data_IF_887320593206
#
_entry.id   IF_887320593206
#
_cell.length_a   1.000
_cell.length_b   1.000
_cell.length_c   1.000
_cell.angle_alpha   90.00
_cell.angle_beta   90.00
_cell.angle_gamma   90.00
#
_symmetry.space_group_name_H-M   'P 1'
#
loop_
_entity.id
_entity.type
_entity.pdbx_description
1 polymer ?
#
# COMPACT_ATOMS: atom_id res chain seq x y z
N UNK A 1 27.37 -10.85 -17.44
CA UNK A 1 26.01 -10.60 -17.47
C UNK A 1 25.76 -10.13 -15.87
N UNK A 2 25.25 -9.20 -15.91
CA UNK A 2 24.93 -8.48 -14.44
C UNK A 2 23.39 -8.47 -14.05
N UNK A 3 23.39 -9.00 -13.05
CA UNK A 3 22.29 -9.40 -11.80
C UNK A 3 20.68 -8.52 -12.75
N UNK A 4 19.70 -9.52 -12.93
CA UNK A 4 18.41 -9.05 -13.14
C UNK A 4 17.65 -9.24 -11.92
N UNK A 5 18.16 -9.14 -10.53
CA UNK A 5 17.54 -9.75 -9.78
C UNK A 5 16.71 -8.36 -8.72
N UNK A 6 17.02 -7.43 -8.67
CA UNK A 6 16.82 -6.39 -8.22
C UNK A 6 15.28 -5.45 -8.26
N UNK A 7 15.01 -6.01 -9.69
CA UNK A 7 14.08 -4.87 -10.43
C UNK A 7 12.72 -5.63 -10.19
N UNK A 8 12.39 -7.02 -9.65
CA UNK A 8 11.18 -7.72 -9.58
C UNK A 8 10.84 -7.54 -8.17
N UNK A 9 11.20 -7.37 -6.84
CA UNK A 9 11.16 -7.16 -6.00
C UNK A 9 10.19 -6.34 -5.79
N UNK A 10 10.85 -4.77 -5.90
CA UNK A 10 11.04 -3.65 -6.29
C UNK A 10 9.00 -3.22 -6.77
N UNK A 11 9.41 -3.87 -7.93
CA UNK A 11 7.45 -3.27 -8.54
C UNK A 11 6.54 -4.20 -7.91
N UNK A 12 6.84 -5.31 -7.10
CA UNK A 12 6.06 -6.36 -6.57
C UNK A 12 4.99 -5.82 -5.72
N UNK A 13 6.02 -4.65 -4.54
CA UNK A 13 5.92 -4.16 -3.78
C UNK A 13 4.98 -3.00 -4.25
N UNK A 14 5.17 -2.23 -5.29
CA UNK A 14 4.40 -0.94 -5.66
C UNK A 14 2.99 -1.54 -6.13
N UNK A 15 2.85 -2.66 -6.62
CA UNK A 15 1.89 -2.96 -7.03
C UNK A 15 0.53 -3.56 -6.15
N UNK A 16 1.67 -4.30 -5.26
CA UNK A 16 0.90 -4.45 -3.94
C UNK A 16 0.25 -3.27 -2.98
N UNK A 17 0.65 -2.31 -3.13
CA UNK A 17 0.45 -1.05 -2.34
C UNK A 17 -0.58 -0.14 -3.65
N UNK A 18 -0.58 -0.42 -4.71
CA UNK A 18 -1.87 0.14 -5.65
C UNK A 18 -2.99 -0.95 -5.56
N UNK A 19 -2.46 -2.00 -5.49
CA UNK A 19 -3.98 -3.02 -4.81
C UNK A 19 -4.47 -2.66 -3.62
N UNK A 20 -3.47 -2.58 -2.56
CA UNK A 20 -4.41 -2.22 -1.32
C UNK A 20 -5.06 -0.32 -1.31
N UNK A 21 -4.47 0.20 -2.13
CA UNK A 21 -5.26 1.87 -2.60
C UNK A 21 -6.75 1.25 -3.25
N UNK A 22 -6.90 0.66 -4.18
CA UNK A 22 -7.74 0.21 -5.10
C UNK A 22 -8.78 0.14 -4.16
N UNK A 23 -8.52 -0.79 -3.37
CA UNK A 23 -9.18 -1.90 -1.92
C UNK A 23 -9.60 -1.06 -1.12
N UNK A 24 -9.02 0.00 -1.00
CA UNK A 24 -9.40 1.16 0.15
C UNK A 24 -10.34 2.21 -0.51
N UNK A 25 -10.25 2.34 -1.41
CA UNK A 25 -11.32 3.14 -2.56
C UNK A 25 -12.29 2.48 -2.74
N UNK A 26 -12.24 1.18 -3.28
CA UNK A 26 -13.48 0.25 -2.95
C UNK A 26 -14.30 0.25 -2.46
N UNK A 27 -13.80 -0.05 -0.74
CA UNK A 27 -14.33 -0.06 0.55
C UNK A 27 -15.00 1.10 1.03
N UNK A 28 -14.08 2.52 0.85
CA UNK A 28 -14.88 4.00 1.01
C UNK A 28 -16.21 3.89 0.05
N UNK A 29 -16.47 3.77 -1.16
CA UNK A 29 -17.23 3.78 -1.94
C UNK A 29 -18.90 2.64 -1.98
N UNK A 30 -18.47 1.50 -1.15
CA UNK A 30 -19.28 0.88 -0.64
C UNK A 30 -19.94 1.19 0.84
N UNK A 31 -19.21 2.21 1.92
CA UNK A 31 -19.91 2.53 2.81
C UNK A 31 -20.27 3.30 2.34
N UNK A 32 -20.24 4.54 1.58
CA UNK A 32 -21.12 5.52 1.33
C UNK A 32 -22.54 4.68 0.52
N UNK A 33 -22.47 3.87 0.10
CA UNK A 33 -23.71 3.37 -0.63
C UNK A 33 -24.38 2.42 0.65
N UNK A 34 -23.63 1.89 1.33
CA UNK A 34 -24.23 1.08 2.89
C UNK A 34 -24.90 2.67 3.37
N UNK A 35 -24.53 3.35 3.68
CA UNK A 35 -24.89 4.75 4.06
C UNK A 35 -26.21 5.22 3.57
N UNK A 36 -26.29 5.22 2.52
CA UNK A 36 -27.40 5.76 1.52
C UNK A 36 -28.61 4.97 1.52
N UNK A 37 -28.24 3.14 1.66
CA UNK A 37 -28.83 2.74 2.03
C UNK A 37 -30.06 2.35 3.21
N UNK A 38 -28.97 3.07 4.16
CA UNK A 38 -29.76 2.70 5.07
C UNK A 38 -29.21 1.50 6.19
N UNK A 39 -28.15 0.71 5.76
CA UNK A 39 -27.45 -0.31 6.74
C UNK A 39 -26.28 0.12 7.57
N UNK A 40 -26.58 0.08 8.03
CA UNK A 40 -25.92 1.85 9.52
C UNK A 40 -24.72 0.24 9.71
N UNK A 41 -25.01 -0.45 10.24
CA UNK A 41 -24.32 -2.19 10.45
C UNK A 41 -23.42 -1.90 9.60
N UNK A 42 -23.69 -2.58 8.02
CA UNK A 42 -22.17 -2.52 7.30
C UNK A 42 -21.68 -1.15 7.10
N UNK A 43 -22.38 0.13 7.22
CA UNK A 43 -21.18 1.19 6.77
C UNK A 43 -20.35 0.69 7.78
N UNK A 44 -20.46 0.39 9.47
CA UNK A 44 -19.82 0.61 10.41
C UNK A 44 -18.23 -0.05 10.29
N UNK A 45 -19.35 -1.61 9.79
CA UNK A 45 -17.84 -2.83 9.20
C UNK A 45 -16.81 -2.41 8.52
N UNK A 46 -17.37 -1.27 7.57
CA UNK A 46 -16.89 -0.93 6.07
C UNK A 46 -15.83 0.61 6.90
N UNK A 47 -16.54 1.10 7.49
CA UNK A 47 -15.50 1.92 7.97
C UNK A 47 -14.09 1.76 9.08
N UNK A 48 -14.60 1.03 9.63
CA UNK A 48 -13.27 -0.59 10.81
C UNK A 48 -12.82 -1.27 9.46
N UNK A 49 -12.83 -1.54 8.05
CA UNK A 49 -12.42 -2.23 7.25
C UNK A 49 -11.48 -1.26 6.60
N UNK A 50 -11.93 -0.07 6.11
CA UNK A 50 -11.69 1.11 5.29
C UNK A 50 -10.12 1.85 6.36
N UNK A 51 -10.40 1.89 7.61
CA UNK A 51 -9.26 2.10 8.91
C UNK A 51 -8.09 1.47 9.26
N UNK A 52 -8.15 -0.10 8.78
CA UNK A 52 -7.34 -1.09 8.89
C UNK A 52 -6.23 -1.11 7.50
N UNK A 53 -7.84 -0.92 6.18
CA UNK A 53 -6.57 -0.76 4.83
C UNK A 53 -5.74 0.70 4.76
N UNK A 54 -5.64 1.33 5.56
CA UNK A 54 -5.13 3.26 5.38
C UNK A 54 -4.29 2.94 6.49
N UNK A 55 -4.08 2.13 7.56
CA UNK A 55 -2.77 1.62 8.23
C UNK A 55 -1.74 0.49 7.39
N UNK A 56 -2.31 0.31 6.95
CA UNK A 56 -1.78 -0.98 6.00
C UNK A 56 -1.02 -0.12 4.86
N UNK A 57 -1.40 0.95 3.91
CA UNK A 57 -0.97 1.97 3.17
C UNK A 57 0.34 2.52 3.95
N UNK A 58 0.27 3.20 4.96
CA UNK A 58 1.16 4.15 5.59
C UNK A 58 1.98 3.14 6.12
N UNK A 59 2.22 1.66 6.48
CA UNK A 59 3.17 1.39 6.66
C UNK A 59 4.01 0.76 5.52
N UNK A 60 3.36 0.51 4.33
CA UNK A 60 4.35 0.76 3.14
C UNK A 60 4.70 1.52 2.27
N UNK A 61 4.21 2.36 2.91
CA UNK A 61 4.79 3.96 2.61
C UNK A 61 5.87 3.55 3.26
N UNK A 62 6.24 3.90 4.41
CA UNK A 62 7.52 3.61 5.30
C UNK A 62 8.58 2.50 4.88
N UNK A 63 8.17 1.93 4.43
CA UNK A 63 8.74 0.33 3.63
C UNK A 63 9.62 0.81 2.37
N UNK A 64 8.91 0.83 1.68
CA UNK A 64 9.42 1.42 0.31
C UNK A 64 10.40 2.75 0.75
N UNK A 65 10.65 3.84 1.37
CA UNK A 65 10.89 5.09 1.69
C UNK A 65 12.35 4.43 2.22
N UNK A 66 12.77 2.94 2.85
CA UNK A 66 13.55 2.71 3.90
C UNK A 66 14.14 2.38 3.01
N UNK A 67 13.84 1.27 2.08
CA UNK A 67 14.86 0.48 0.82
C UNK A 67 15.81 1.56 0.07
N UNK A 68 15.00 2.77 -0.33
CA UNK A 68 15.47 3.48 -1.57
C UNK A 68 16.37 4.49 -0.89
N UNK A 69 16.92 4.29 0.48
CA UNK A 69 17.61 4.92 0.89
C UNK A 69 19.18 4.01 1.57
N UNK A 70 18.79 2.20 1.05
CA UNK A 70 19.81 1.82 1.31
C UNK A 70 20.60 1.69 -0.16
N UNK A 71 20.11 1.61 -1.04
CA UNK A 71 20.71 1.75 -2.43
C UNK A 71 21.17 2.99 -2.78
N UNK A 72 21.39 4.41 -2.13
CA UNK A 72 22.19 5.07 -2.31
C UNK A 72 23.83 4.63 -1.12
N UNK A 73 23.94 4.43 -0.34
CA UNK A 73 24.92 4.23 0.07
C UNK A 73 25.66 3.06 -0.27
N UNK A 74 25.51 2.25 -1.37
CA UNK A 74 26.27 0.97 -1.82
C UNK A 74 27.30 1.27 -3.01
N UNK A 75 26.80 2.52 -3.35
CA UNK A 75 27.92 3.30 -4.31
C UNK A 75 28.97 3.90 -4.10
N UNK A 76 29.43 3.73 -2.86
CA UNK A 76 30.60 4.73 -2.31
C UNK A 76 31.58 4.56 -1.89
N UNK A 77 32.28 3.18 -2.15
CA UNK A 77 33.43 2.78 -1.32
C UNK A 77 34.47 2.40 -2.67
N UNK A 78 34.77 3.03 -3.82
CA UNK A 78 35.92 2.89 -4.81
C UNK A 78 37.13 3.68 -3.81
N UNK A 79 38.18 3.75 -3.27
CA UNK A 79 39.27 4.02 -3.47
C UNK A 79 40.62 3.66 -2.89
#
# INVERSE_FOLDING_TARGET
>A
MHDTAEATTTQKSEEELKELASLARLVAYARESARELNAEFSAYCLDLALGALLQDLDRGDVSLSQVNVQVRFLAGTRH
#
